data_IF_878100928011
#
_entry.id   IF_878100928011
#
_cell.length_a   1.000
_cell.length_b   1.000
_cell.length_c   1.000
_cell.angle_alpha   90.00
_cell.angle_beta   90.00
_cell.angle_gamma   90.00
#
_symmetry.space_group_name_H-M   'P 1'
#
loop_
_entity.id
_entity.type
_entity.pdbx_description
1 polymer ?
#
# COMPACT_ATOMS: atom_id res chain seq x y z
N UNK A 1 -15.72 2.04 -58.29
CA UNK A 1 -14.41 2.10 -57.82
C UNK A 1 -14.34 0.72 -57.30
N UNK A 2 -13.37 -0.05 -57.08
CA UNK A 2 -12.95 -1.19 -56.32
C UNK A 2 -11.87 -0.64 -55.58
N UNK A 3 -12.29 -0.95 -53.86
CA UNK A 3 -11.00 -0.83 -53.27
C UNK A 3 -10.00 -1.34 -53.37
N UNK A 4 -8.62 -0.75 -53.54
CA UNK A 4 -7.47 -1.41 -54.39
C UNK A 4 -6.80 -2.35 -53.51
N UNK A 5 -6.11 -2.79 -53.25
CA UNK A 5 -6.02 -4.14 -52.76
C UNK A 5 -4.85 -3.52 -51.85
N UNK A 6 -4.65 -3.44 -50.60
CA UNK A 6 -3.51 -3.14 -50.03
C UNK A 6 -2.21 -3.92 -50.25
N UNK A 7 -1.13 -3.15 -50.41
CA UNK A 7 0.03 -3.83 -50.15
C UNK A 7 0.67 -4.37 -49.20
N UNK A 8 1.27 -5.88 -49.66
CA UNK A 8 1.37 -6.52 -48.15
C UNK A 8 2.28 -5.70 -46.94
N UNK A 9 2.74 -4.59 -47.25
CA UNK A 9 3.83 -3.88 -46.46
C UNK A 9 2.60 -3.08 -45.53
N UNK A 10 1.37 -2.83 -45.84
CA UNK A 10 0.41 -2.00 -45.60
C UNK A 10 -0.48 -2.81 -44.57
N UNK A 11 -0.70 -4.78 -44.99
CA UNK A 11 -1.03 -5.46 -44.34
C UNK A 11 -0.32 -5.70 -43.07
N UNK A 12 0.65 -6.08 -43.22
CA UNK A 12 1.59 -6.29 -41.72
C UNK A 12 1.87 -4.94 -41.11
N UNK A 13 1.87 -4.12 -41.49
CA UNK A 13 1.96 -2.69 -40.77
C UNK A 13 0.58 -2.56 -39.60
N UNK A 14 -0.60 -3.00 -39.91
CA UNK A 14 -1.58 -2.83 -39.28
C UNK A 14 -1.65 -4.25 -38.75
N UNK A 15 -0.94 -5.19 -38.86
CA UNK A 15 -0.97 -6.57 -38.05
C UNK A 15 -0.53 -6.58 -36.95
N UNK A 16 0.59 -5.39 -37.14
CA UNK A 16 1.91 -4.93 -36.08
C UNK A 16 1.12 -4.10 -34.87
N UNK A 17 0.53 -3.32 -35.33
CA UNK A 17 -0.26 -2.10 -35.00
C UNK A 17 -1.48 -2.81 -34.20
N UNK A 18 -1.91 -3.46 -34.74
CA UNK A 18 -3.04 -4.41 -33.59
C UNK A 18 -2.64 -5.36 -32.62
N UNK A 19 -1.31 -5.76 -32.87
CA UNK A 19 -0.52 -6.65 -32.13
C UNK A 19 -0.49 -5.70 -30.88
N UNK A 20 0.38 -4.85 -30.69
CA UNK A 20 1.17 -3.38 -30.00
C UNK A 20 -0.33 -2.80 -29.23
N UNK A 21 -1.55 -3.00 -29.71
CA UNK A 21 -2.69 -2.90 -29.23
C UNK A 21 -3.48 -3.53 -27.95
N UNK A 22 -3.70 -4.78 -28.47
CA UNK A 22 -4.13 -5.41 -27.58
C UNK A 22 -2.75 -6.15 -26.48
N UNK A 23 -1.80 -6.01 -26.55
CA UNK A 23 -0.60 -6.41 -25.60
C UNK A 23 -0.94 -4.66 -24.75
N UNK A 24 -0.72 -3.36 -24.87
CA UNK A 24 -0.95 -2.53 -24.31
C UNK A 24 -2.33 -2.39 -23.65
N UNK A 25 -3.51 -2.75 -24.15
CA UNK A 25 -4.91 -3.27 -23.05
C UNK A 25 -4.58 -4.19 -22.24
N UNK A 26 -3.95 -5.62 -22.69
CA UNK A 26 -3.77 -6.54 -21.64
C UNK A 26 -2.89 -5.93 -20.79
N UNK A 27 -1.81 -5.18 -21.01
CA UNK A 27 -0.78 -4.68 -19.61
C UNK A 27 -1.92 -3.64 -18.63
N UNK A 28 -2.39 -2.92 -19.38
CA UNK A 28 -3.28 -1.75 -18.43
C UNK A 28 -4.46 -2.53 -17.54
N UNK A 29 -5.26 -4.12 -18.07
CA UNK A 29 -5.61 -4.45 -17.18
C UNK A 29 -4.71 -5.63 -16.36
N UNK A 30 -4.33 -5.95 -16.24
CA UNK A 30 -3.45 -6.49 -15.56
C UNK A 30 -2.15 -5.74 -13.98
N UNK A 31 -1.82 -4.40 -14.86
CA UNK A 31 -1.73 -3.26 -14.01
C UNK A 31 -2.93 -2.64 -13.15
N UNK A 32 -3.99 -2.29 -13.94
CA UNK A 32 -5.55 -2.27 -12.99
C UNK A 32 -5.89 -2.93 -11.93
N UNK A 33 -5.67 -4.54 -12.13
CA UNK A 33 -5.88 -5.93 -11.16
C UNK A 33 -4.86 -5.89 -9.96
N UNK A 34 -3.56 -5.89 -10.44
CA UNK A 34 -2.75 -5.42 -8.99
C UNK A 34 -2.76 -4.47 -8.56
N UNK A 35 -3.23 -3.30 -8.93
CA UNK A 35 -3.77 -2.33 -7.92
C UNK A 35 -4.72 -2.14 -7.15
N UNK A 36 -5.70 -2.54 -8.16
CA UNK A 36 -6.86 -3.40 -6.86
C UNK A 36 -6.89 -4.39 -6.03
N UNK A 37 -6.29 -5.43 -6.11
CA UNK A 37 -5.61 -5.75 -5.35
C UNK A 37 -4.93 -4.96 -3.98
N UNK A 38 -3.81 -4.56 -4.58
CA UNK A 38 -2.82 -3.57 -3.52
C UNK A 38 -4.13 -2.79 -2.80
N UNK A 39 -4.89 -1.90 -2.96
CA UNK A 39 -6.33 -1.45 -2.27
C UNK A 39 -6.54 -2.06 -1.46
N UNK A 40 -7.18 -3.50 -1.70
CA UNK A 40 -7.97 -3.88 -0.73
C UNK A 40 -6.76 -4.33 0.57
N UNK A 41 -5.54 -3.78 0.73
CA UNK A 41 -5.06 -4.50 1.60
C UNK A 41 -4.21 -3.03 2.37
N UNK A 42 -4.35 -1.71 1.88
CA UNK A 42 -4.17 -0.48 2.22
C UNK A 42 -4.72 -0.21 3.00
N UNK A 43 -4.35 0.30 4.13
CA UNK A 43 -4.77 0.57 5.38
C UNK A 43 -5.37 -0.03 6.72
N UNK A 44 -5.04 -1.71 6.21
CA UNK A 44 -5.54 -2.95 6.85
C UNK A 44 -4.66 -3.38 7.94
N UNK A 45 -4.70 -3.57 8.82
CA UNK A 45 -3.86 -4.30 10.05
C UNK A 45 -3.69 -5.79 8.75
N UNK A 46 -2.09 -6.22 8.94
CA UNK A 46 -2.07 -7.58 8.35
C UNK A 46 -2.04 -8.47 9.42
N UNK A 47 -2.17 -8.23 10.96
CA UNK A 47 -2.65 -9.03 11.69
C UNK A 47 -4.03 -9.80 11.90
N UNK A 48 -4.91 -8.82 11.69
CA UNK A 48 -6.61 -8.92 12.02
C UNK A 48 -7.29 -8.53 10.56
N UNK A 49 -6.98 -7.55 9.97
CA UNK A 49 -7.54 -6.97 8.47
C UNK A 49 -8.34 -6.14 8.84
N UNK A 50 -8.65 -5.53 10.32
CA UNK A 50 -8.90 -4.19 10.33
C UNK A 50 -8.54 -2.88 9.72
N UNK A 51 -9.16 -1.83 9.91
CA UNK A 51 -8.40 -0.73 9.17
C UNK A 51 -7.86 -0.10 10.95
N UNK A 52 -6.63 0.58 9.91
CA UNK A 52 -5.76 0.92 11.12
C UNK A 52 -6.65 2.47 11.39
N UNK A 53 -6.25 3.09 12.06
CA UNK A 53 -6.11 4.52 12.82
C UNK A 53 -4.82 5.38 12.76
N UNK A 54 -4.62 6.74 12.59
CA UNK A 54 -4.11 7.82 12.74
C UNK A 54 -4.18 8.35 13.84
N UNK A 55 -3.25 8.11 14.53
CA UNK A 55 -2.69 9.04 15.50
C UNK A 55 -1.52 9.88 15.91
N UNK A 56 -2.14 10.93 16.68
CA UNK A 56 -0.27 12.02 17.05
C UNK A 56 0.07 11.32 18.22
N UNK A 57 1.31 10.97 18.12
CA UNK A 57 2.29 10.69 19.34
C UNK A 57 3.22 11.30 19.35
N UNK A 58 3.89 12.09 20.74
CA UNK A 58 4.33 12.86 21.00
C UNK A 58 4.69 13.83 19.86
N UNK A 59 3.76 14.52 18.84
CA UNK A 59 3.55 15.18 17.90
C UNK A 59 4.51 14.14 16.03
N UNK A 60 4.01 12.97 16.44
CA UNK A 60 4.47 12.49 15.15
C UNK A 60 3.26 11.64 14.67
N UNK A 61 3.11 11.41 13.94
CA UNK A 61 1.76 10.53 13.12
C UNK A 61 2.03 9.19 13.32
N UNK A 62 1.32 8.35 13.83
CA UNK A 62 1.73 6.86 13.45
C UNK A 62 0.55 6.42 12.98
N UNK A 63 0.46 5.06 12.61
CA UNK A 63 -0.67 4.39 12.31
C UNK A 63 -0.96 2.85 13.60
N UNK A 64 -1.75 2.92 13.87
CA UNK A 64 -2.15 2.06 15.07
C UNK A 64 -3.48 1.40 14.99
N UNK A 65 -3.11 0.04 14.76
CA UNK A 65 -4.83 -1.00 14.84
C UNK A 65 -5.39 -0.72 16.34
N UNK A 66 -6.54 -0.19 16.39
CA UNK A 66 -7.36 -0.24 17.68
C UNK A 66 -7.88 -1.31 18.09
N UNK A 67 -7.27 -2.91 17.60
CA UNK A 67 -7.84 -3.83 17.99
C UNK A 67 -6.95 -4.73 18.41
N UNK A 68 -5.80 -5.33 17.91
CA UNK A 68 -4.71 -5.67 18.21
C UNK A 68 -3.65 -4.72 18.66
N UNK A 69 -3.93 -3.56 18.44
CA UNK A 69 -2.81 -2.81 19.05
C UNK A 69 -1.20 -2.90 18.42
N UNK A 70 -1.13 -3.29 17.34
CA UNK A 70 0.09 -3.16 16.28
C UNK A 70 0.16 -1.56 15.60
N UNK A 71 1.54 -1.54 15.94
CA UNK A 71 2.03 -0.12 15.12
C UNK A 71 2.36 -0.01 13.95
N UNK A 72 2.28 0.68 12.94
CA UNK A 72 2.66 0.59 12.13
C UNK A 72 3.54 2.61 11.75
N UNK A 73 4.76 1.81 11.19
CA UNK A 73 5.56 3.28 11.04
C UNK A 73 6.37 3.09 9.70
N UNK A 74 5.90 4.23 8.91
CA UNK A 74 7.27 4.35 7.72
C UNK A 74 8.87 4.96 8.32
N UNK A 75 9.53 4.83 7.23
CA UNK A 75 10.92 4.82 7.44
C UNK A 75 10.86 6.62 7.78
N UNK A 76 10.32 7.66 7.73
CA UNK A 76 10.35 9.24 8.32
C UNK A 76 9.55 9.35 9.76
N UNK A 77 8.84 8.47 10.03
CA UNK A 77 8.15 8.60 11.44
C UNK A 77 9.14 7.97 12.06
N UNK A 78 9.66 6.98 11.89
CA UNK A 78 10.61 6.07 12.54
C UNK A 78 11.74 6.86 12.90
N UNK A 79 12.24 7.73 11.92
CA UNK A 79 13.42 9.09 12.11
C UNK A 79 12.89 10.30 12.94
N UNK A 80 11.71 10.59 12.90
CA UNK A 80 11.00 11.47 13.37
C UNK A 80 10.93 11.33 14.46
N UNK A 81 10.40 9.91 14.80
CA UNK A 81 10.32 9.41 16.31
C UNK A 81 12.03 9.09 17.06
N UNK A 82 13.15 8.71 16.10
CA UNK A 82 14.52 8.79 16.99
C UNK A 82 15.11 10.43 16.80
N UNK A 83 14.69 11.07 16.44
CA UNK A 83 15.23 12.40 16.46
C UNK A 83 14.33 13.19 17.61
N UNK A 84 13.54 13.18 18.12
CA UNK A 84 13.26 13.20 19.64
C UNK A 84 13.53 12.95 20.73
N UNK A 85 14.49 11.82 20.46
CA UNK A 85 14.78 10.85 21.39
C UNK A 85 16.08 11.29 22.54
N UNK A 86 15.90 12.00 23.30
CA UNK A 86 16.67 12.14 24.11
C UNK A 86 16.89 11.12 25.23
N UNK A 87 17.33 10.14 25.03
CA UNK A 87 17.30 8.75 25.87
C UNK A 87 15.73 8.12 27.13
N UNK A 88 15.05 7.96 26.30
CA UNK A 88 14.13 6.81 26.90
C UNK A 88 12.56 6.95 26.16
N UNK A 89 12.30 7.54 25.34
CA UNK A 89 11.21 7.34 24.59
C UNK A 89 10.77 5.80 23.97
N UNK A 90 12.21 5.82 23.11
CA UNK A 90 11.38 4.24 22.10
C UNK A 90 11.15 2.81 23.61
N UNK A 91 11.41 3.27 24.68
CA UNK A 91 11.81 2.50 25.23
C UNK A 91 10.49 2.77 26.73
N UNK A 92 10.00 4.08 26.81
CA UNK A 92 8.45 4.26 27.49
C UNK A 92 7.13 3.85 26.11
N UNK A 93 7.18 4.34 24.72
CA UNK A 93 6.52 3.99 23.83
C UNK A 93 6.52 2.05 23.66
N UNK A 94 7.84 1.32 24.58
CA UNK A 94 7.59 -0.19 24.00
C UNK A 94 6.66 -0.35 25.21
N UNK A 95 7.21 0.25 26.76
CA UNK A 95 6.76 -0.13 27.95
C UNK A 95 5.16 0.59 28.46
N UNK A 96 5.05 1.34 27.66
CA UNK A 96 3.19 2.17 27.54
C UNK A 96 2.23 0.92 26.40
N UNK A 97 3.07 0.64 25.11
CA UNK A 97 2.52 -0.40 24.46
C UNK A 97 2.39 -1.58 24.99
N UNK A 98 3.24 -2.37 25.79
CA UNK A 98 3.58 -3.63 26.62
C UNK A 98 2.64 -3.12 27.86
N UNK A 99 2.21 -1.70 28.77
CA UNK A 99 1.07 -1.75 29.22
C UNK A 99 -0.51 -1.68 28.98
N UNK A 100 -0.39 -0.97 28.06
CA UNK A 100 -1.73 -1.45 26.86
C UNK A 100 -1.99 -2.68 26.15
N UNK A 101 -1.33 -3.73 26.13
CA UNK A 101 -1.15 -5.41 26.10
C UNK A 101 -1.39 -5.92 27.44
N UNK A 102 -0.89 -5.39 28.56
CA UNK A 102 -1.08 -6.46 29.44
C UNK A 102 -2.78 -6.22 30.31
N UNK A 103 -3.37 -4.62 29.76
CA UNK A 103 -4.88 -4.57 30.24
C UNK A 103 -6.13 -5.05 29.45
N UNK A 104 -5.70 -6.09 28.55
CA UNK A 104 -6.82 -6.30 27.67
C UNK A 104 -7.36 -8.05 28.32
N UNK A 105 -6.57 -8.49 29.25
CA UNK A 105 -7.83 -9.52 29.64
C UNK A 105 -8.68 -9.04 31.73
N UNK A 106 -9.51 -8.65 31.04
CA UNK A 106 -10.62 -8.62 32.25
C UNK A 106 -12.02 -8.72 31.61
N UNK A 107 -13.02 -9.44 31.96
CA UNK A 107 -13.99 -10.05 31.22
C UNK A 107 -14.19 -10.95 29.97
#
# INVERSE_FOLDING_TARGET
MTPDKPSKNEEEYHARRDLELLESHRKQRQEAELEAERRTHYMKCPKDGRDIATETFHGVQIERCPHCGGIWLDAGELEALMAKDDTGLLGRVFSDISATLRGSKSE
#
